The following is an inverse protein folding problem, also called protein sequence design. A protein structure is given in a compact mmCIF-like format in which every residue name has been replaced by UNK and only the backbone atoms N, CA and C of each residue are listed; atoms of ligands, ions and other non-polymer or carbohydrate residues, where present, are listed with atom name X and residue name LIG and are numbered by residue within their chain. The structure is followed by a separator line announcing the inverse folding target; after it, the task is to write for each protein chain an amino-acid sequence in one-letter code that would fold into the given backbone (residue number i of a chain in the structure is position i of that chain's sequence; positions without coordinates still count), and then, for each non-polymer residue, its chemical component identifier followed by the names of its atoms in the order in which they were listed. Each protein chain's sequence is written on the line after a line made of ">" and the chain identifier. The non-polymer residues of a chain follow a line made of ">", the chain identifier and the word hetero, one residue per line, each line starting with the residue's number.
data_IF_746336775737
#
_entry.id   IF_746336775737
#
_cell.length_a   1.000
_cell.length_b   1.000
_cell.length_c   1.000
_cell.angle_alpha   90.00
_cell.angle_beta   90.00
_cell.angle_gamma   90.00
#
_symmetry.space_group_name_H-M   'P 1'
#
loop_
_entity.id
_entity.type
_entity.pdbx_description
1 polymer ?
#
# COMPACT_ATOMS: atom_id res chain seq x y z
N UNK A 1 9.66 -15.94 19.92
CA UNK A 1 9.02 -14.55 20.36
C UNK A 1 7.58 -13.52 19.22
N UNK A 2 9.09 -13.13 18.46
CA UNK A 2 8.16 -11.60 17.78
C UNK A 2 7.15 -12.31 17.17
N UNK A 3 7.36 -13.49 15.98
CA UNK A 3 6.27 -13.75 15.69
C UNK A 3 5.09 -14.48 15.78
N UNK A 4 5.67 -15.48 17.32
CA UNK A 4 4.58 -15.84 18.09
C UNK A 4 3.73 -14.67 18.63
N UNK A 5 4.39 -13.58 18.91
CA UNK A 5 3.59 -12.18 19.60
C UNK A 5 2.91 -11.32 18.57
N UNK A 6 3.33 -11.69 17.25
CA UNK A 6 2.45 -10.84 16.32
C UNK A 6 1.61 -11.41 15.92
N UNK A 7 1.65 -13.18 15.75
CA UNK A 7 0.40 -13.89 15.16
C UNK A 7 -0.94 -13.47 16.65
N UNK A 8 -0.62 -13.31 17.83
CA UNK A 8 -1.11 -12.91 18.74
C UNK A 8 -2.29 -12.13 18.49
N UNK A 9 -1.33 -10.89 18.18
CA UNK A 9 -1.73 -9.53 17.90
C UNK A 9 -2.33 -9.23 16.91
N UNK A 10 -2.51 -10.32 15.42
CA UNK A 10 -3.00 -10.26 14.53
C UNK A 10 -4.33 -10.87 14.81
N UNK A 11 -4.45 -11.75 15.37
CA UNK A 11 -5.61 -12.62 15.74
C UNK A 11 -6.84 -11.89 16.78
N UNK A 12 -5.79 -11.16 17.71
CA UNK A 12 -7.26 -9.93 18.21
C UNK A 12 -7.44 -9.40 17.55
N UNK A 13 -6.76 -8.54 16.23
CA UNK A 13 -7.21 -7.46 15.33
C UNK A 13 -8.40 -7.99 14.59
N UNK A 14 -7.99 -9.46 14.39
CA UNK A 14 -9.07 -10.23 13.08
C UNK A 14 -10.24 -10.14 14.01
N UNK A 15 -9.77 -10.69 15.17
CA UNK A 15 -11.58 -11.16 15.87
C UNK A 15 -12.21 -9.85 16.12
N UNK A 16 -11.73 -8.24 16.54
CA UNK A 16 -12.18 -6.79 16.69
C UNK A 16 -12.90 -6.90 14.95
N UNK A 17 -12.07 -7.09 14.36
CA UNK A 17 -12.68 -6.51 12.94
C UNK A 17 -13.49 -7.32 12.12
N UNK A 18 -13.94 -8.21 12.21
CA UNK A 18 -14.77 -9.71 12.43
C UNK A 18 -16.39 -9.02 12.89
N UNK A 19 -15.63 -8.93 14.25
CA UNK A 19 -16.93 -8.26 14.72
C UNK A 19 -17.68 -6.93 14.29
N UNK A 20 -16.81 -5.97 13.99
CA UNK A 20 -17.40 -4.37 13.30
C UNK A 20 -17.60 -5.02 12.10
N UNK A 21 -17.19 -5.92 11.21
CA UNK A 21 -17.37 -6.07 9.65
C UNK A 21 -18.76 -6.26 9.48
N UNK A 22 -19.32 -7.93 10.67
CA UNK A 22 -20.34 -8.97 10.28
C UNK A 22 -21.23 -7.66 11.12
N UNK A 23 -20.98 -7.47 12.28
CA UNK A 23 -22.04 -6.50 12.72
C UNK A 23 -22.95 -5.15 12.43
N UNK A 24 -21.60 -4.43 11.94
CA UNK A 24 -22.11 -2.90 11.08
C UNK A 24 -22.03 -2.93 9.68
N UNK A 25 -21.62 -4.01 8.80
CA UNK A 25 -22.20 -4.36 7.26
C UNK A 25 -23.30 -3.24 6.63
N UNK A 26 -24.15 -3.62 6.90
CA UNK A 26 -25.27 -2.45 6.84
C UNK A 26 -25.20 -1.30 7.47
N UNK A 27 -24.71 -0.48 8.29
CA UNK A 27 -24.37 0.88 8.64
C UNK A 27 -22.68 0.94 8.03
N UNK A 28 -22.01 0.35 7.35
CA UNK A 28 -20.50 0.71 6.66
C UNK A 28 -21.25 0.88 5.55
N UNK A 29 -22.27 0.23 4.75
CA UNK A 29 -22.63 0.32 3.24
C UNK A 29 -23.57 1.35 3.09
N UNK A 30 -23.95 1.86 3.99
CA UNK A 30 -24.68 3.40 3.87
C UNK A 30 -23.69 4.57 4.37
N UNK A 31 -22.88 4.39 5.53
CA UNK A 31 -21.72 5.69 5.09
C UNK A 31 -20.95 5.36 3.59
N UNK A 32 -20.73 4.29 2.99
CA UNK A 32 -19.72 3.79 1.64
C UNK A 32 -20.92 4.64 1.07
N UNK A 33 -22.06 5.43 0.53
CA UNK A 33 -23.13 6.05 0.02
C UNK A 33 -23.05 5.28 -1.23
N UNK A 34 -23.29 3.52 -0.72
CA UNK A 34 -23.90 2.25 -1.54
C UNK A 34 -25.40 2.73 -2.17
N UNK A 35 -25.83 3.01 -3.64
CA UNK A 35 -26.68 2.73 -3.83
C UNK A 35 -28.04 2.38 -3.34
N UNK A 36 -29.05 2.89 -2.83
CA UNK A 36 -30.57 2.49 -2.48
C UNK A 36 -30.32 0.33 -2.80
N UNK A 37 -30.38 0.39 -3.63
CA UNK A 37 -30.57 -1.23 -4.96
C UNK A 37 -29.67 -2.10 -4.29
N UNK A 38 -28.31 -1.19 -4.30
CA UNK A 38 -26.97 -2.20 -3.83
C UNK A 38 -26.94 -2.15 -2.28
N UNK A 39 -27.10 -1.52 -1.48
CA UNK A 39 -26.96 -1.66 0.13
C UNK A 39 -26.74 -2.37 0.49
N UNK A 40 -27.56 -3.54 0.45
CA UNK A 40 -28.10 -5.12 0.72
C UNK A 40 -27.06 -6.42 -0.03
N UNK A 41 -26.42 -5.99 -1.45
CA UNK A 41 -25.62 -6.72 -1.66
C UNK A 41 -24.02 -6.11 -1.19
N UNK A 42 -23.84 -5.07 -1.09
CA UNK A 42 -22.79 -4.48 -0.65
C UNK A 42 -23.02 -5.46 0.76
N UNK A 43 -23.50 -4.60 0.84
CA UNK A 43 -23.57 -5.40 2.79
C UNK A 43 -23.54 -6.69 3.27
N UNK A 44 -23.71 -7.85 2.15
CA UNK A 44 -23.81 -9.29 2.12
C UNK A 44 -22.70 -9.54 1.73
N UNK A 45 -22.13 -8.72 0.88
CA UNK A 45 -20.92 -9.01 0.37
C UNK A 45 -19.19 -8.48 1.70
N UNK A 46 -19.87 -7.22 2.29
CA UNK A 46 -18.96 -7.20 3.59
C UNK A 46 -19.23 -7.69 4.67
N UNK A 47 -20.32 -8.74 4.74
CA UNK A 47 -20.30 -9.40 5.65
C UNK A 47 -19.51 -10.95 5.69
N UNK A 48 -19.52 -11.56 4.53
CA UNK A 48 -19.34 -12.39 4.23
C UNK A 48 -17.69 -12.15 3.95
N UNK A 49 -17.11 -11.07 3.58
CA UNK A 49 -15.37 -10.88 3.49
C UNK A 49 -15.22 -10.72 5.10
N UNK A 50 -15.66 -10.31 5.57
CA UNK A 50 -15.90 -10.03 7.27
C UNK A 50 -15.62 -11.27 8.00
N UNK A 51 -16.49 -12.10 7.47
CA UNK A 51 -16.54 -13.38 8.14
C UNK A 51 -15.04 -14.59 7.92
N UNK A 52 -14.55 -14.14 6.92
CA UNK A 52 -13.56 -14.71 6.12
C UNK A 52 -12.38 -13.67 6.20
N UNK A 53 -12.20 -12.89 7.50
CA UNK A 53 -10.78 -11.80 7.75
C UNK A 53 -9.82 -12.72 8.48
N UNK A 54 -10.10 -13.50 9.01
CA UNK A 54 -9.08 -14.82 9.64
C UNK A 54 -7.84 -14.87 8.17
N UNK A 55 -8.27 -15.20 7.22
CA UNK A 55 -7.99 -15.95 6.14
C UNK A 55 -7.07 -14.65 5.72
N UNK A 56 -7.72 -13.93 5.43
CA UNK A 56 -7.23 -12.36 4.75
C UNK A 56 -5.98 -12.15 5.57
N UNK A 57 -6.57 -12.23 6.91
CA UNK A 57 -4.70 -11.24 8.31
C UNK A 57 -3.89 -12.45 8.03
N UNK A 58 -4.44 -13.96 8.09
CA UNK A 58 -3.37 -15.58 8.27
C UNK A 58 -2.16 -15.16 6.86
N UNK A 59 -2.95 -15.24 6.03
CA UNK A 59 -2.28 -14.85 4.35
C UNK A 59 -1.07 -14.14 4.41
N UNK A 60 -1.66 -12.62 4.57
CA UNK A 60 -0.98 -11.47 4.61
C UNK A 60 0.64 -11.66 6.15
N UNK A 61 -0.24 -12.30 6.95
CA UNK A 61 1.09 -12.80 8.06
C UNK A 61 2.20 -13.62 7.51
N UNK A 62 1.62 -14.52 6.98
CA UNK A 62 2.33 -15.49 6.13
C UNK A 62 3.38 -15.14 5.22
N UNK A 63 2.82 -13.88 4.46
CA UNK A 63 3.46 -13.62 3.33
C UNK A 63 4.41 -13.30 4.02
N UNK A 64 4.04 -12.08 4.81
CA UNK A 64 5.45 -11.00 5.12
C UNK A 64 6.79 -11.79 6.48
N UNK A 65 5.97 -13.24 6.85
CA UNK A 65 7.18 -14.15 7.69
C UNK A 65 7.74 -14.51 6.10
N UNK A 66 7.77 -14.92 5.52
CA UNK A 66 8.20 -15.32 4.48
C UNK A 66 9.31 -14.28 3.76
N UNK A 67 8.96 -13.08 3.20
CA UNK A 67 9.76 -11.98 2.85
C UNK A 67 10.46 -11.83 3.57
N UNK A 68 9.94 -11.52 5.01
CA UNK A 68 11.45 -11.06 5.94
C UNK A 68 12.48 -12.09 5.92
N UNK A 69 12.02 -13.58 5.99
CA UNK A 69 12.81 -14.64 5.48
C UNK A 69 13.68 -14.56 4.60
N UNK A 70 13.65 -13.66 3.47
CA UNK A 70 14.28 -13.56 1.96
C UNK A 70 13.92 -14.60 1.24
N UNK A 71 12.47 -15.09 1.43
CA UNK A 71 11.63 -15.97 0.48
C UNK A 71 10.68 -15.04 -0.26
N UNK A 72 11.04 -14.36 -1.22
CA UNK A 72 9.86 -13.66 -1.97
C UNK A 72 9.06 -14.66 -3.34
N UNK A 73 9.62 -15.89 -3.26
CA UNK A 73 9.18 -16.83 -4.51
C UNK A 73 8.07 -17.86 -3.59
N UNK A 74 7.97 -18.24 -2.48
CA UNK A 74 6.70 -19.20 -2.08
C UNK A 74 5.52 -18.08 -2.09
N UNK A 75 5.66 -16.57 -1.32
CA UNK A 75 4.80 -15.73 -1.30
C UNK A 75 4.07 -15.41 -2.71
N UNK A 76 4.68 -15.23 -3.68
CA UNK A 76 4.25 -14.96 -4.94
C UNK A 76 3.76 -16.66 -5.64
N UNK A 77 4.32 -17.73 -5.24
CA UNK A 77 3.13 -19.10 -5.80
C UNK A 77 1.98 -19.11 -4.99
N UNK A 78 1.85 -18.83 -3.61
CA UNK A 78 0.26 -18.62 -3.09
C UNK A 78 -0.29 -17.97 -3.29
N UNK A 79 0.02 -16.47 -3.89
CA UNK A 79 -0.78 -15.66 -4.27
C UNK A 79 -1.18 -16.06 -5.71
N UNK A 80 -0.36 -16.26 -6.77
CA UNK A 80 -1.02 -17.33 -7.81
C UNK A 80 -1.73 -18.13 -8.21
N UNK A 81 -1.76 -18.97 -6.93
CA UNK A 81 -3.19 -20.28 -6.53
C UNK A 81 -3.83 -19.22 -6.24
N UNK A 82 -3.99 -18.41 -5.18
CA UNK A 82 -5.16 -18.18 -4.96
C UNK A 82 -5.77 -17.03 -6.07
N UNK A 83 -5.01 -16.29 -7.23
CA UNK A 83 -5.80 -15.49 -8.17
C UNK A 83 -6.59 -16.53 -8.92
N UNK A 84 -5.80 -17.64 -9.21
CA UNK A 84 -6.65 -18.64 -10.27
C UNK A 84 -7.87 -19.11 -9.46
N UNK A 85 -7.93 -19.43 -8.04
CA UNK A 85 -9.27 -19.84 -7.62
C UNK A 85 -10.25 -18.95 -7.45
N UNK A 86 -9.62 -17.57 -7.24
CA UNK A 86 -10.41 -16.36 -7.11
C UNK A 86 -11.39 -16.40 -8.44
N UNK A 87 -10.71 -16.14 -9.69
CA UNK A 87 -11.13 -15.90 -10.93
C UNK A 87 -11.74 -17.40 -11.58
N UNK A 88 -11.78 -18.43 -10.94
CA UNK A 88 -12.72 -19.65 -11.41
C UNK A 88 -13.41 -19.57 -10.09
N UNK A 89 -13.48 -19.32 -8.95
CA UNK A 89 -14.57 -19.19 -7.77
C UNK A 89 -15.59 -17.90 -8.67
N UNK A 90 -15.02 -16.90 -8.97
CA UNK A 90 -16.47 -15.79 -9.61
C UNK A 90 -16.73 -16.16 -11.04
N UNK A 91 -16.20 -16.82 -11.85
CA UNK A 91 -16.83 -17.61 -12.91
C UNK A 91 -18.02 -18.52 -12.43
N UNK A 92 -17.72 -19.80 -11.49
CA UNK A 92 -18.58 -20.62 -11.55
C UNK A 92 -19.71 -19.90 -10.45
N UNK A 93 -19.21 -19.14 -9.59
CA UNK A 93 -20.39 -18.69 -8.32
C UNK A 93 -21.14 -17.25 -8.71
N UNK A 94 -20.60 -16.34 -9.75
CA UNK A 94 -21.17 -15.64 -10.07
C UNK A 94 -21.91 -15.76 -11.51
N UNK A 95 -20.92 -16.40 -12.54
CA UNK A 95 -21.65 -16.49 -13.81
C UNK A 95 -22.65 -17.79 -13.69
N UNK A 96 -22.06 -18.44 -12.88
CA UNK A 96 -22.81 -20.31 -13.30
C UNK A 96 -23.86 -19.90 -11.94
N UNK A 97 -23.89 -19.50 -11.11
CA UNK A 97 -25.04 -20.07 -10.09
C UNK A 97 -25.70 -18.49 -9.33
N UNK A 98 -25.43 -17.17 -10.10
CA UNK A 98 -25.93 -16.02 -10.56
C UNK A 98 -26.06 -15.96 -8.66
N UNK A 99 -25.02 -15.89 -8.36
CA UNK A 99 -25.17 -15.56 -6.51
C UNK A 99 -24.41 -13.85 -6.45
N UNK A 100 -24.40 -13.37 -7.52
CA UNK A 100 -23.85 -11.62 -7.86
C UNK A 100 -22.59 -11.42 -6.86
N UNK A 101 -23.06 -10.60 -5.93
CA UNK A 101 -22.01 -10.22 -4.79
C UNK A 101 -21.41 -11.31 -3.98
N UNK A 102 -22.50 -12.09 -3.49
CA UNK A 102 -22.34 -12.68 -2.31
C UNK A 102 -21.27 -13.83 -3.20
N UNK A 103 -21.50 -14.39 -4.30
CA UNK A 103 -20.38 -15.33 -5.05
C UNK A 103 -19.20 -14.74 -4.91
N UNK A 104 -19.06 -13.29 -5.72
CA UNK A 104 -17.75 -12.80 -5.19
C UNK A 104 -16.81 -12.95 -4.02
N UNK A 105 -17.97 -12.34 -3.00
CA UNK A 105 -17.07 -12.58 -2.00
C UNK A 105 -16.93 -13.91 -0.96
N UNK A 106 -17.58 -14.73 -1.68
CA UNK A 106 -17.42 -16.24 -1.07
C UNK A 106 -15.78 -16.87 -1.92
N UNK A 107 -15.86 -16.54 -3.53
CA UNK A 107 -14.80 -16.85 -4.05
C UNK A 107 -13.64 -15.99 -3.76
N UNK A 108 -13.53 -15.13 -3.29
CA UNK A 108 -12.07 -14.44 -2.58
C UNK A 108 -12.36 -14.86 -1.24
N UNK A 109 -13.02 -14.82 -0.41
CA UNK A 109 -12.58 -15.82 1.21
C UNK A 109 -12.20 -16.99 0.90
N UNK A 110 -12.48 -18.00 -0.17
CA UNK A 110 -12.11 -19.54 -0.68
C UNK A 110 -10.32 -19.15 -0.98
N UNK A 111 -10.42 -18.16 -2.10
CA UNK A 111 -9.08 -17.94 -2.75
C UNK A 111 -8.09 -17.96 -1.75
N UNK A 112 -8.45 -16.93 -0.59
CA UNK A 112 -7.33 -16.74 0.46
C UNK A 112 -7.21 -18.01 1.32
N UNK A 113 -8.13 -18.74 1.71
CA UNK A 113 -8.27 -19.66 2.66
C UNK A 113 -7.17 -20.70 1.86
N UNK A 114 -7.18 -20.96 0.78
CA UNK A 114 -6.71 -21.83 -0.25
C UNK A 114 -5.02 -21.64 0.18
N UNK A 115 -4.88 -20.28 -0.32
CA UNK A 115 -3.48 -19.53 -0.01
C UNK A 115 -2.79 -20.06 1.34
N UNK A 116 -3.40 -19.90 2.25
CA UNK A 116 -3.30 -19.78 3.62
C UNK A 116 -2.90 -21.48 3.96
N UNK A 117 -3.83 -21.98 3.50
CA UNK A 117 -3.84 -23.74 3.60
C UNK A 117 -2.29 -24.01 2.41
N UNK A 118 -2.00 -23.02 1.38
CA UNK A 118 -0.43 -23.56 0.33
C UNK A 118 0.59 -23.30 1.07
N UNK A 119 0.23 -21.66 1.79
CA UNK A 119 1.30 -21.26 2.70
C UNK A 119 1.69 -21.82 3.55
N UNK A 120 0.79 -22.74 4.50
CA UNK A 120 1.24 -23.37 6.30
C UNK A 120 1.61 -24.56 5.62
N UNK A 121 1.75 -25.42 4.10
CA UNK A 121 1.94 -25.98 3.38
C UNK A 121 3.27 -26.43 2.89
N UNK A 122 3.75 -25.31 2.41
CA UNK A 122 5.16 -24.72 2.54
C UNK A 122 6.06 -24.09 3.25
N UNK A 123 5.42 -23.91 4.32
CA UNK A 123 6.00 -23.42 5.92
C UNK A 123 6.84 -24.92 6.23
N UNK A 124 5.92 -25.68 6.18
CA UNK A 124 6.23 -26.92 6.86
C UNK A 124 7.34 -28.11 6.16
N UNK A 125 6.94 -27.74 4.30
CA UNK A 125 7.99 -28.50 3.88
C UNK A 125 9.22 -27.73 3.78
N UNK A 126 9.31 -26.80 3.91
CA UNK A 126 10.85 -25.97 4.20
C UNK A 126 11.53 -26.05 5.10
N UNK A 127 10.71 -25.79 6.07
CA UNK A 127 11.08 -25.62 8.16
C UNK A 127 11.75 -24.07 8.20
N UNK A 128 11.50 -24.53 9.42
CA UNK A 128 11.32 -22.58 9.94
C UNK A 128 12.93 -22.83 10.28
N UNK A 129 13.46 -21.91 10.16
CA UNK A 129 14.95 -21.67 10.80
C UNK A 129 15.37 -21.48 12.47
N UNK A 130 13.91 -21.63 12.80
CA UNK A 130 14.13 -21.53 14.64
C UNK A 130 12.70 -22.70 14.76
N UNK A 131 12.52 -22.69 15.88
CA UNK A 131 11.29 -23.60 16.70
C UNK A 131 10.46 -22.64 17.01
N UNK A 132 9.16 -23.14 16.97
CA UNK A 132 7.69 -22.76 17.84
C UNK A 132 7.62 -23.26 19.58
N UNK A 133 7.83 -22.34 20.04
CA UNK A 133 7.61 -22.95 21.54
C UNK A 133 5.54 -22.08 22.18
N UNK A 134 4.77 -22.84 22.78
CA UNK A 134 3.91 -22.43 23.12
C UNK A 134 3.82 -21.56 24.08
N UNK A 135 5.43 -20.81 24.60
CA UNK A 135 5.23 -19.82 25.68
C UNK A 135 5.24 -18.53 24.44
N UNK A 136 5.64 -18.96 23.36
CA UNK A 136 6.06 -17.62 22.18
C UNK A 136 4.66 -16.90 21.65
N UNK A 137 3.76 -17.60 22.26
CA UNK A 137 2.27 -17.06 21.52
C UNK A 137 1.37 -16.28 22.88
N UNK A 138 2.18 -15.26 23.68
CA UNK A 138 1.63 -14.18 24.57
C UNK A 138 2.31 -13.02 24.11
N UNK A 139 1.12 -11.96 24.66
CA UNK A 139 1.72 -10.46 25.04
C UNK A 139 3.01 -10.77 25.27
N UNK A 140 3.96 -9.80 24.89
CA UNK A 140 5.03 -9.76 25.72
C UNK A 140 5.82 -8.29 25.28
N UNK A 141 6.81 -7.85 25.11
CA UNK A 141 8.06 -6.71 25.23
C UNK A 141 8.11 -6.93 23.58
N UNK A 142 8.32 -7.74 23.16
CA UNK A 142 8.52 -7.46 21.47
C UNK A 142 6.95 -7.10 20.82
N UNK A 143 5.58 -7.31 21.12
CA UNK A 143 4.77 -7.05 20.39
C UNK A 143 4.27 -5.16 20.84
N UNK A 144 5.20 -5.14 21.87
CA UNK A 144 5.30 -3.41 21.41
C UNK A 144 6.39 -2.74 20.80
N UNK A 145 7.10 -3.42 20.79
CA UNK A 145 7.80 -3.40 19.35
C UNK A 145 7.47 -3.29 18.00
N UNK A 146 6.78 -4.63 17.69
CA UNK A 146 6.15 -4.70 16.70
C UNK A 146 4.99 -3.34 16.25
N UNK A 147 4.14 -3.32 17.35
CA UNK A 147 3.46 -2.18 17.26
C UNK A 147 3.99 -1.11 16.90
N UNK A 148 5.05 -0.59 18.03
CA UNK A 148 5.56 0.38 17.49
C UNK A 148 6.25 1.08 16.25
N UNK A 149 6.11 -0.51 15.28
CA UNK A 149 7.14 -0.23 14.20
C UNK A 149 5.52 0.23 13.04
N UNK A 150 4.14 -1.15 13.60
CA UNK A 150 3.40 -1.07 12.60
C UNK A 150 2.26 -0.10 12.58
N UNK A 151 2.03 0.27 13.95
CA UNK A 151 1.23 0.98 14.03
C UNK A 151 1.09 2.69 13.15
N UNK A 152 2.47 2.81 13.25
CA UNK A 152 2.92 4.61 12.05
C UNK A 152 2.81 4.09 11.07
N UNK A 153 3.11 2.77 10.56
CA UNK A 153 2.60 2.38 8.78
C UNK A 153 1.53 2.48 8.60
N UNK A 154 0.09 1.25 9.90
CA UNK A 154 -1.02 1.54 9.14
C UNK A 154 -1.81 2.97 9.16
N UNK A 155 -1.27 3.90 10.34
CA UNK A 155 -1.95 5.62 10.28
C UNK A 155 -1.37 6.32 9.11
N UNK A 156 -0.21 6.47 8.27
CA UNK A 156 0.60 6.56 7.48
C UNK A 156 -0.57 6.21 6.43
N UNK A 157 -0.81 4.94 5.55
CA UNK A 157 -1.71 4.23 4.82
C UNK A 157 -3.25 4.42 4.99
N UNK A 158 -3.68 4.89 6.13
CA UNK A 158 -5.23 5.09 6.37
C UNK A 158 -5.15 6.53 6.25
N UNK A 159 -4.54 7.68 6.40
CA UNK A 159 -4.17 8.70 5.85
C UNK A 159 -4.34 9.23 4.60
N UNK A 160 -3.53 8.26 3.66
CA UNK A 160 -3.25 8.43 2.75
C UNK A 160 -4.64 7.94 1.52
N UNK A 161 -5.39 6.94 2.33
CA UNK A 161 -6.15 6.64 1.74
C UNK A 161 -7.69 7.87 1.85
N UNK A 162 -7.68 8.22 3.30
CA UNK A 162 -8.16 9.58 3.57
C UNK A 162 -8.09 10.34 2.43
N UNK A 163 -7.10 10.87 2.11
CA UNK A 163 -6.41 12.07 0.99
C UNK A 163 -7.36 11.82 -0.17
N UNK A 164 -7.17 10.44 -0.97
CA UNK A 164 -7.58 9.87 -1.67
C UNK A 164 -9.31 10.33 -1.80
N UNK A 165 -9.68 9.89 -0.86
CA UNK A 165 -11.55 10.02 -0.70
C UNK A 165 -11.56 11.61 -0.71
N UNK A 166 -10.98 12.69 0.10
CA UNK A 166 -11.01 13.89 -0.22
C UNK A 166 -10.50 14.30 -1.38
N UNK A 167 -9.78 14.26 -2.37
CA UNK A 167 -9.68 14.54 -3.80
C UNK A 167 -10.48 14.41 -4.64
N UNK A 168 -11.44 12.62 -4.44
CA UNK A 168 -12.75 12.94 -5.28
C UNK A 168 -13.74 13.62 -5.01
N UNK A 169 -14.15 14.12 -3.59
CA UNK A 169 -14.73 14.91 -3.22
C UNK A 169 -14.55 16.34 -3.87
N UNK A 170 -13.40 16.67 -4.24
CA UNK A 170 -12.79 18.32 -4.60
C UNK A 170 -13.48 17.68 -6.14
N UNK A 171 -12.94 16.50 -6.73
CA UNK A 171 -13.38 16.30 -8.16
C UNK A 171 -14.59 16.89 -8.50
N UNK A 172 -15.68 15.79 -8.05
CA UNK A 172 -17.04 15.56 -7.84
C UNK A 172 -17.45 16.77 -8.06
N UNK A 173 -16.87 18.22 -7.88
CA UNK A 173 -17.33 19.52 -7.86
C UNK A 173 -17.14 19.76 -8.89
N UNK A 174 -16.55 19.61 -9.67
CA UNK A 174 -16.22 20.29 -11.08
C UNK A 174 -17.12 19.16 -12.53
N UNK A 175 -18.28 18.43 -11.76
CA UNK A 175 -19.33 18.22 -12.37
C UNK A 175 -19.03 16.21 -12.86
N UNK A 176 -20.56 15.72 -13.28
CA UNK A 176 -20.11 14.32 -13.58
C UNK A 176 -19.32 13.83 -14.27
N UNK A 177 -18.68 14.28 -15.57
CA UNK A 177 -17.96 14.07 -16.72
C UNK A 177 -16.39 14.00 -15.70
N UNK A 178 -16.02 15.01 -15.27
CA UNK A 178 -14.86 15.41 -14.53
C UNK A 178 -14.80 13.94 -13.65
N UNK A 179 -16.27 13.66 -12.91
CA UNK A 179 -15.79 12.94 -11.74
C UNK A 179 -15.39 11.18 -12.69
N UNK A 180 -15.88 11.25 -13.06
CA UNK A 180 -16.37 10.03 -14.51
C UNK A 180 -14.55 9.94 -14.88
N UNK A 181 -14.09 10.91 -15.14
CA UNK A 181 -13.12 10.79 -15.59
C UNK A 181 -11.58 10.53 -14.80
N UNK A 182 -11.75 11.56 -13.56
CA UNK A 182 -11.16 10.81 -12.58
C UNK A 182 -11.05 9.35 -12.18
N UNK A 183 -12.23 8.94 -11.80
CA UNK A 183 -12.81 7.55 -11.51
C UNK A 183 -11.84 6.22 -12.51
N UNK A 184 -11.70 6.53 -14.01
CA UNK A 184 -11.20 5.88 -14.94
C UNK A 184 -9.63 6.04 -14.76
N UNK A 185 -9.15 7.56 -14.57
CA UNK A 185 -7.46 7.60 -14.06
C UNK A 185 -7.15 7.24 -12.73
N UNK A 186 -8.30 6.84 -11.71
CA UNK A 186 -7.65 6.31 -10.19
C UNK A 186 -7.24 4.82 -10.85
N UNK A 187 -7.88 4.43 -11.60
CA UNK A 187 -7.61 2.48 -12.50
C UNK A 187 -6.46 3.05 -12.90
N UNK A 188 -6.27 3.72 -13.66
CA UNK A 188 -4.54 3.67 -14.28
C UNK A 188 -3.21 4.08 -13.23
N UNK A 189 -3.60 4.95 -12.42
CA UNK A 189 -2.95 5.25 -11.25
C UNK A 189 -2.40 3.93 -10.54
N UNK A 190 -3.78 3.53 -9.91
CA UNK A 190 -3.26 1.97 -9.28
C UNK A 190 -2.13 0.69 -9.84
N UNK A 191 -2.26 0.77 -11.39
CA UNK A 191 -1.87 0.27 -12.07
C UNK A 191 -0.36 0.28 -12.05
N UNK A 192 0.16 2.01 -12.22
CA UNK A 192 0.92 2.07 -12.58
C UNK A 192 1.80 2.44 -10.87
N UNK A 193 1.28 2.41 -9.99
CA UNK A 193 1.71 2.39 -8.45
C UNK A 193 2.19 0.72 -8.11
N UNK A 194 1.72 -0.12 -8.97
CA UNK A 194 1.99 -1.75 -8.42
C UNK A 194 3.78 -1.40 -8.84
N UNK A 195 4.44 -1.43 -9.26
CA UNK A 195 5.98 -1.20 -9.34
C UNK A 195 6.64 -0.46 -8.73
N UNK A 196 6.02 0.59 -8.20
CA UNK A 196 6.97 1.59 -6.94
C UNK A 196 6.56 1.02 -5.59
N UNK A 197 5.45 0.42 -5.33
CA UNK A 197 5.28 -0.22 -4.23
C UNK A 197 5.34 -1.55 -3.54
N UNK A 198 5.82 -2.27 -5.06
CA UNK A 198 6.87 -3.44 -4.87
C UNK A 198 7.97 -3.23 -4.58
N UNK A 199 8.60 -2.75 -5.21
CA UNK A 199 10.29 -1.96 -4.74
C UNK A 199 10.42 -1.88 -3.82
N UNK A 200 9.21 -0.70 -3.18
CA UNK A 200 9.49 -0.46 -1.18
C UNK A 200 9.74 -1.30 -0.69
N UNK A 201 8.35 -2.07 -1.14
CA UNK A 201 8.33 -3.05 0.05
C UNK A 201 9.51 -4.57 0.08
N UNK A 202 9.96 -4.54 -0.95
CA UNK A 202 11.67 -5.33 -1.60
C UNK A 202 12.64 -4.34 -0.75
N UNK A 203 12.75 -3.22 -0.86
CA UNK A 203 13.67 -2.59 -0.58
C UNK A 203 13.56 -2.70 1.37
N UNK A 204 12.61 -2.35 1.94
CA UNK A 204 12.39 -2.95 2.73
C UNK A 204 12.66 -4.25 3.80
N UNK A 205 12.49 -4.88 3.38
CA UNK A 205 13.27 -6.60 3.75
C UNK A 205 14.46 -6.50 3.81
N UNK A 206 15.13 -6.25 2.05
CA UNK A 206 16.27 -6.65 2.00
C UNK A 206 16.98 -5.53 2.77
N UNK A 207 16.89 -3.93 3.18
CA UNK A 207 17.80 -3.10 4.19
C UNK A 207 17.65 -3.53 5.53
N UNK A 208 16.40 -3.96 5.63
CA UNK A 208 15.78 -4.74 6.97
C UNK A 208 17.36 -6.21 7.45
N UNK A 209 17.52 -6.75 6.41
CA UNK A 209 18.11 -7.91 6.72
C UNK A 209 19.84 -7.83 6.43
N UNK A 210 20.20 -6.60 5.90
CA UNK A 210 21.29 -5.87 6.04
C UNK A 210 21.92 -4.78 7.00
N UNK A 211 20.81 -4.53 7.39
CA UNK A 211 20.74 -3.53 9.14
C UNK A 211 21.28 -4.53 9.79
N UNK A 212 20.46 -6.02 9.67
CA UNK A 212 20.04 -6.71 11.26
C UNK A 212 21.54 -7.44 11.00
N UNK A 213 22.06 -7.86 9.58
CA UNK A 213 23.57 -8.31 9.90
C UNK A 213 24.54 -7.63 9.82
N UNK A 214 24.52 -6.18 10.52
CA UNK A 214 25.67 -5.01 10.22
C UNK A 214 26.34 -4.73 9.20
N UNK A 215 25.69 -4.57 8.13
CA UNK A 215 26.43 -4.77 6.54
C UNK A 215 25.58 -2.87 6.28
N UNK A 216 25.61 -2.01 7.02
CA UNK A 216 25.11 -0.64 6.57
C UNK A 216 25.63 0.04 5.42
N UNK A 217 26.75 -0.64 5.08
CA UNK A 217 27.06 0.28 3.38
C UNK A 217 26.22 -0.84 2.49
N UNK A 218 25.70 -1.98 2.72
CA UNK A 218 25.11 -2.69 1.77
C UNK A 218 23.82 -2.22 1.80
N UNK A 219 23.24 -1.68 2.71
CA UNK A 219 21.57 -1.38 3.38
C UNK A 219 21.97 -0.14 2.05
N UNK A 220 22.62 0.82 2.40
CA UNK A 220 22.82 2.29 1.72
C UNK A 220 22.84 2.02 0.32
N UNK A 221 23.91 0.84 0.10
CA UNK A 221 24.00 0.83 -1.40
C UNK A 221 22.54 0.26 -2.35
N UNK A 222 22.23 -0.83 -1.80
CA UNK A 222 20.36 -0.53 -2.01
C UNK A 222 19.49 0.72 -2.36
N UNK A 223 19.82 1.41 -1.30
CA UNK A 223 18.90 2.64 -1.63
C UNK A 223 18.92 3.31 -3.35
N UNK A 224 20.38 3.36 -3.61
CA UNK A 224 20.95 4.17 -4.73
C UNK A 224 20.56 3.45 -5.95
N UNK A 225 20.47 1.85 -5.70
CA UNK A 225 20.15 0.85 -6.84
C UNK A 225 18.91 1.22 -6.80
N UNK A 226 17.87 0.81 -6.04
CA UNK A 226 16.33 1.44 -5.78
C UNK A 226 16.08 2.15 -6.74
N UNK A 227 16.50 3.48 -6.07
CA UNK A 227 16.25 4.73 -6.95
C UNK A 227 16.42 4.75 -8.76
N UNK A 228 17.85 4.03 -8.75
CA UNK A 228 17.92 3.71 -10.42
C UNK A 228 17.49 3.18 -11.17
N UNK A 229 16.67 1.50 -10.51
CA UNK A 229 15.65 0.99 -11.31
C UNK A 229 14.52 1.50 -11.04
N UNK A 230 13.84 2.35 -9.76
CA UNK A 230 12.63 2.70 -10.04
C UNK A 230 12.34 3.81 -11.00
N UNK A 231 13.18 5.15 -11.42
CA UNK A 231 13.93 5.69 -12.13
C UNK A 231 13.39 5.09 -13.63
N UNK A 232 13.99 3.69 -14.30
CA UNK A 232 14.03 3.20 -15.65
C UNK A 232 12.37 3.04 -15.48
N UNK A 233 11.62 2.70 -14.37
CA UNK A 233 10.37 2.15 -14.84
C UNK A 233 9.31 3.68 -14.44
N UNK A 234 9.99 4.50 -13.65
CA UNK A 234 9.21 5.59 -13.62
C UNK A 234 9.35 6.37 -14.78
N UNK A 235 9.90 6.85 -15.36
CA UNK A 235 9.99 7.33 -16.86
C UNK A 235 9.39 6.60 -18.00
N UNK A 236 9.70 5.61 -18.21
CA UNK A 236 8.75 4.30 -19.11
C UNK A 236 7.15 4.78 -18.16
N UNK A 237 6.80 4.92 -17.34
CA UNK A 237 5.07 5.08 -17.27
C UNK A 237 5.17 6.04 -17.49
N UNK A 238 5.72 7.35 -17.04
CA UNK A 238 5.51 8.65 -16.95
C UNK A 238 5.44 8.86 -18.60
N UNK A 239 6.32 8.91 -19.35
CA UNK A 239 6.07 8.64 -21.15
C UNK A 239 4.80 7.98 -21.65
N UNK A 240 4.15 6.45 -20.87
CA UNK A 240 3.04 5.55 -21.46
C UNK A 240 2.22 6.90 -21.20
N UNK A 241 1.94 6.91 -19.61
CA UNK A 241 0.81 7.82 -19.27
C UNK A 241 0.82 9.50 -20.09
N UNK A 242 2.12 10.17 -20.40
CA UNK A 242 2.18 11.39 -21.23
C UNK A 242 1.54 11.20 -22.20
N UNK A 243 1.93 10.06 -23.20
CA UNK A 243 1.74 10.07 -24.45
C UNK A 243 0.64 9.69 -25.08
N UNK A 244 -0.03 8.62 -24.46
CA UNK A 244 -0.97 7.18 -24.23
C UNK A 244 -1.82 7.36 -23.85
N UNK A 245 -2.27 8.25 -22.87
CA UNK A 245 -2.99 8.24 -21.59
C UNK A 245 -4.26 8.29 -22.28
N UNK A 246 -5.00 8.67 -23.07
CA UNK A 246 -5.97 8.73 -24.04
C UNK A 246 -6.95 7.21 -24.46
N UNK A 247 -5.62 6.75 -24.53
CA UNK A 247 -5.67 5.19 -25.41
C UNK A 247 -5.61 4.39 -24.38
N UNK A 248 -4.94 4.53 -23.15
CA UNK A 248 -5.07 3.91 -21.64
C UNK A 248 -6.27 4.14 -21.19
N UNK A 249 -7.03 5.24 -21.05
CA UNK A 249 -8.65 5.30 -20.77
C UNK A 249 -9.50 4.77 -21.52
N UNK A 250 -9.07 4.94 -22.86
CA UNK A 250 -10.01 3.84 -23.91
C UNK A 250 -10.43 2.36 -23.87
N UNK A 251 -9.32 1.88 -22.60
CA UNK A 251 -9.46 0.64 -22.26
C UNK A 251 -10.33 0.49 -21.59
N UNK A 252 -11.39 1.20 -20.74
CA UNK A 252 -12.08 1.48 -19.25
C UNK A 252 -13.06 2.19 -20.23
N UNK A 253 -13.40 2.97 -20.95
CA UNK A 253 -14.41 3.66 -21.41
C UNK A 253 -14.61 4.05 -22.90
N UNK A 254 -15.80 3.99 -23.42
CA UNK A 254 -16.18 4.04 -24.79
C UNK A 254 -16.48 6.16 -24.55
N UNK A 255 -16.72 6.74 -23.87
CA UNK A 255 -17.35 7.68 -23.81
C UNK A 255 -16.14 8.71 -24.05
N UNK A 256 -16.40 9.91 -25.12
CA UNK A 256 -15.14 10.50 -25.22
C UNK A 256 -14.87 11.73 -24.02
N UNK A 257 -15.92 12.17 -23.65
CA UNK A 257 -16.07 13.31 -22.81
C UNK A 257 -15.16 12.58 -21.41
N UNK A 258 -15.42 11.44 -20.91
CA UNK A 258 -15.05 10.70 -19.86
C UNK A 258 -13.75 10.36 -20.28
N UNK A 259 -12.93 9.98 -21.71
CA UNK A 259 -11.57 9.58 -21.98
C UNK A 259 -11.13 11.17 -21.50
N UNK A 260 -11.14 12.14 -22.56
CA UNK A 260 -10.72 13.44 -22.24
C UNK A 260 -10.22 13.87 -20.89
N UNK A 261 -11.33 13.93 -20.19
CA UNK A 261 -10.84 14.15 -18.60
C UNK A 261 -10.30 13.37 -18.04
N UNK A 262 -10.01 12.47 -17.95
CA UNK A 262 -9.31 11.27 -17.56
C UNK A 262 -7.82 11.18 -17.95
N UNK A 263 -7.78 11.80 -19.27
CA UNK A 263 -6.45 12.21 -19.75
C UNK A 263 -6.07 13.59 -19.65
N UNK A 264 -6.68 14.79 -19.10
CA UNK A 264 -6.51 15.89 -18.52
C UNK A 264 -6.07 15.23 -16.59
N UNK A 265 -6.62 14.24 -16.28
CA UNK A 265 -5.75 14.39 -15.10
C UNK A 265 -4.35 13.38 -14.97
N UNK A 266 -5.09 12.99 -16.06
CA UNK A 266 -3.54 11.60 -15.79
C UNK A 266 -2.17 12.52 -16.75
N UNK A 267 -2.47 13.66 -17.36
CA UNK A 267 -1.54 14.68 -17.81
C UNK A 267 -0.74 15.30 -16.75
N UNK A 268 -1.29 15.93 -15.62
CA UNK A 268 -1.16 16.38 -14.18
C UNK A 268 -0.41 15.73 -13.56
N UNK A 269 -1.04 14.44 -13.64
CA UNK A 269 -0.04 12.97 -12.32
C UNK A 269 0.77 12.59 -12.94
N UNK A 270 1.06 12.55 -14.49
CA UNK A 270 2.66 12.08 -14.98
C UNK A 270 3.59 11.96 -14.47
N UNK A 271 4.25 13.15 -14.18
CA UNK A 271 5.09 13.43 -13.26
C UNK A 271 5.56 12.40 -11.83
N UNK A 272 4.18 12.00 -11.32
CA UNK A 272 4.21 11.74 -9.86
C UNK A 272 5.06 10.16 -10.44
N UNK A 273 5.05 9.68 -11.24
CA UNK A 273 6.16 8.06 -11.52
C UNK A 273 7.15 8.12 -11.27
N UNK A 274 7.30 9.35 -11.58
CA UNK A 274 9.04 9.72 -11.79
C UNK A 274 9.66 10.20 -10.18
N UNK A 275 8.92 10.69 -9.54
CA UNK A 275 9.29 11.21 -8.17
C UNK A 275 8.93 9.95 -7.08
N UNK A 276 7.50 9.44 -7.34
CA UNK A 276 7.27 8.28 -6.25
C UNK A 276 8.43 7.34 -6.58
N UNK A 277 9.28 7.17 -7.66
CA UNK A 277 9.91 6.33 -8.25
C UNK A 277 11.10 6.47 -6.60
N UNK A 278 11.52 8.12 -6.45
CA UNK A 278 12.56 8.47 -5.76
C UNK A 278 12.24 8.33 -4.05
N UNK A 279 10.87 8.68 -3.85
CA UNK A 279 9.81 8.53 -2.40
C UNK A 279 10.01 7.05 -1.86
N UNK A 280 9.31 6.43 -2.60
CA UNK A 280 8.96 5.19 -2.25
C UNK A 280 10.97 4.53 -2.15
N UNK A 281 11.45 4.52 -3.12
CA UNK A 281 12.77 3.94 -2.49
C UNK A 281 13.66 4.59 -1.19
N UNK A 282 13.35 5.67 -0.67
CA UNK A 282 13.59 6.36 0.03
C UNK A 282 13.13 5.87 1.70
N UNK A 283 11.80 5.71 1.64
CA UNK A 283 10.48 5.27 2.15
C UNK A 283 11.06 3.73 2.93
N UNK A 284 11.32 2.85 1.49
CA UNK A 284 11.65 1.60 1.87
C UNK A 284 12.90 1.37 2.77
N UNK A 285 14.13 2.39 2.56
CA UNK A 285 15.05 2.52 3.06
C UNK A 285 14.91 2.55 4.67
N UNK A 286 13.89 3.97 4.72
CA UNK A 286 13.80 4.13 6.60
C UNK A 286 13.13 3.11 7.16
N UNK A 287 12.05 2.40 6.17
CA UNK A 287 11.18 1.30 6.88
C UNK A 287 12.09 0.63 7.43
N UNK A 288 13.48 -0.03 6.60
CA UNK A 288 14.09 -0.99 6.38
C UNK A 288 15.20 -1.14 7.57
N UNK A 289 15.45 0.24 8.08
CA UNK A 289 16.17 1.05 9.30
C UNK A 289 15.60 1.03 10.69
N UNK A 290 14.24 0.88 10.20
CA UNK A 290 13.58 0.94 11.76
C UNK A 290 12.75 2.31 12.46
N UNK A 291 12.91 3.43 10.67
CA UNK A 291 12.56 4.84 10.81
C UNK A 291 11.21 4.54 10.38
N UNK A 292 10.27 4.27 10.78
CA UNK A 292 8.71 4.31 10.61
C UNK A 292 7.97 5.49 10.65
N UNK A 293 8.14 6.18 11.94
CA UNK A 293 7.99 6.95 12.90
C UNK A 293 8.02 8.25 11.74
N UNK A 294 9.35 8.01 11.14
CA UNK A 294 9.90 9.19 10.41
C UNK A 294 8.66 9.38 9.07
N UNK A 295 8.71 8.16 8.65
CA UNK A 295 8.31 7.78 7.04
C UNK A 295 6.61 8.16 7.88
N UNK A 296 5.92 8.08 8.88
CA UNK A 296 4.68 8.52 9.61
C UNK A 296 4.75 9.95 8.96
N UNK A 297 5.64 10.53 9.89
CA UNK A 297 5.10 12.26 9.70
C UNK A 297 5.49 12.95 8.84
N UNK A 298 6.93 12.39 7.79
CA UNK A 298 7.20 12.85 6.21
C UNK A 298 5.42 12.58 5.64
N UNK A 299 5.37 11.24 5.70
CA UNK A 299 3.76 11.20 5.16
C UNK A 299 2.79 11.69 5.65
N UNK A 300 2.07 12.32 6.95
CA UNK A 300 1.29 13.20 6.91
C UNK A 300 1.60 14.77 6.25
N UNK A 301 3.06 15.41 7.17
CA UNK A 301 3.41 16.74 6.37
C UNK A 301 2.93 16.75 4.51
N UNK A 302 3.38 15.26 3.85
CA UNK A 302 3.22 15.98 2.70
C UNK A 302 1.82 15.69 2.17
N UNK A 303 0.78 15.12 3.07
CA UNK A 303 -0.44 14.84 2.68
C UNK A 303 -1.45 15.77 2.75
N UNK A 304 -1.47 16.13 4.74
CA UNK A 304 -2.26 16.84 5.15
C UNK A 304 -1.83 18.54 4.92
N UNK A 305 -0.65 18.74 4.71
CA UNK A 305 0.26 19.88 4.80
C UNK A 305 0.23 20.45 3.11
N UNK A 306 0.54 19.67 2.04
CA UNK A 306 0.96 19.92 0.80
C UNK A 306 -0.60 19.43 -0.62
N UNK A 307 -0.25 17.59 -0.27
CA UNK A 307 -1.64 17.36 -1.27
C UNK A 307 -3.04 17.82 -1.23
N UNK A 308 -3.41 17.88 0.26
CA UNK A 308 -4.73 18.23 0.06
C UNK A 308 -5.04 19.43 0.56
N UNK A 309 -4.41 20.83 0.84
CA UNK A 309 -4.47 22.30 0.40
C UNK A 309 -4.43 22.57 -0.65
N UNK A 310 -3.15 21.82 -1.54
CA UNK A 310 -3.03 22.33 -3.05
C UNK A 310 -4.34 21.80 -4.03
N UNK A 311 -4.83 20.49 -3.71
CA UNK A 311 -5.78 20.11 -4.71
C UNK A 311 -7.37 21.01 -4.02
N UNK A 312 -7.30 21.21 -2.99
CA UNK A 312 -8.47 21.93 -2.53
C UNK A 312 -8.40 23.18 -3.64
N UNK A 313 -7.39 24.27 -3.06
CA UNK A 313 -6.88 25.53 -3.83
C UNK A 313 -7.15 25.65 -5.49
N UNK A 314 -6.77 24.13 -5.61
CA UNK A 314 -6.75 24.10 -7.53
C UNK A 314 -8.05 23.95 -7.87
N UNK A 315 -8.93 23.30 -7.13
CA UNK A 315 -10.57 22.92 -7.29
C UNK A 315 -11.73 24.05 -6.74
N UNK A 316 -11.22 25.02 -6.55
CA UNK A 316 -12.10 26.14 -5.98
C UNK A 316 -11.98 27.37 -7.21
N UNK A 317 -10.94 27.52 -7.91
CA UNK A 317 -10.20 28.22 -8.90
C UNK A 317 -11.33 28.51 -10.25
N UNK A 318 -11.68 29.75 -10.67
CA UNK A 318 -12.29 29.57 -12.03
C UNK A 318 -12.29 29.41 -13.01
N UNK A 319 -10.76 28.84 -13.11
CA UNK A 319 -10.54 28.07 -14.30
C UNK A 319 -10.04 26.47 -14.04
N UNK A 320 -11.11 25.89 -12.89
CA UNK A 320 -9.86 24.90 -12.51
C UNK A 320 -10.16 23.39 -13.50
N UNK A 321 -8.96 22.93 -13.63
CA UNK A 321 -9.25 21.21 -14.23
C UNK A 321 -8.43 20.18 -13.78
N UNK A 322 -8.97 19.17 -14.51
CA UNK A 322 -8.29 18.11 -14.02
C UNK A 322 -6.74 17.88 -13.76
N UNK A 323 -6.14 18.81 -14.80
CA UNK A 323 -4.57 18.67 -14.66
C UNK A 323 -4.31 19.34 -13.66
N UNK A 324 -4.46 20.16 -13.07
CA UNK A 324 -4.20 21.25 -12.11
C UNK A 324 -4.60 20.28 -10.75
N UNK A 325 -5.44 19.92 -10.74
CA UNK A 325 -5.54 18.73 -9.25
C UNK A 325 -4.94 17.69 -9.69
N UNK A 326 -4.20 17.43 -10.59
CA UNK A 326 -3.41 16.36 -10.94
C UNK A 326 -2.21 16.53 -10.37
N UNK A 327 -1.72 17.65 -10.50
CA UNK A 327 -0.35 17.76 -9.95
C UNK A 327 -0.35 18.24 -8.67
N UNK A 328 -1.47 18.17 -7.66
CA UNK A 328 -1.15 17.80 -6.42
C UNK A 328 -0.36 16.67 -6.07
N UNK A 329 -0.06 15.80 -6.62
CA UNK A 329 0.79 14.38 -6.44
C UNK A 329 1.77 14.68 -6.13
N UNK A 330 2.20 15.17 -7.65
CA UNK A 330 3.61 15.04 -7.75
C UNK A 330 4.58 16.65 -7.13
N UNK A 331 3.79 17.42 -6.49
CA UNK A 331 3.80 18.49 -6.00
C UNK A 331 4.53 18.42 -4.46
N UNK A 332 3.23 17.46 -3.96
CA UNK A 332 3.49 16.91 -3.05
C UNK A 332 5.09 16.01 -2.58
N UNK A 333 4.46 14.86 -3.43
CA UNK A 333 5.70 13.96 -3.44
C UNK A 333 7.39 14.77 -3.60
N UNK A 334 7.36 15.60 -4.28
CA UNK A 334 8.47 16.63 -4.13
C UNK A 334 9.08 16.60 -3.41
N UNK A 335 7.77 17.52 -2.53
CA UNK A 335 8.28 17.72 -1.04
C UNK A 335 8.55 16.88 0.39
N UNK A 336 8.04 15.87 0.41
CA UNK A 336 8.28 14.36 0.61
C UNK A 336 9.80 13.94 0.44
N UNK A 337 10.23 14.21 -0.85
CA UNK A 337 11.43 13.62 -1.39
C UNK A 337 12.65 14.65 -1.05
N UNK A 338 12.17 16.29 -0.72
CA UNK A 338 13.19 17.17 0.52
C UNK A 338 13.59 16.56 1.72
N UNK A 339 12.28 16.48 2.62
CA UNK A 339 11.94 16.06 3.75
C UNK A 339 13.06 14.86 4.08
N UNK A 340 13.09 13.59 3.00
CA UNK A 340 13.74 12.36 3.44
C UNK A 340 15.20 12.41 2.86
N UNK A 341 15.42 13.57 1.89
CA UNK A 341 17.17 13.88 1.68
C UNK A 341 17.46 14.41 3.05
N UNK A 342 16.66 15.52 3.39
CA UNK A 342 17.19 16.09 4.65
C UNK A 342 17.72 15.51 5.70
N UNK A 343 16.98 14.49 6.08
CA UNK A 343 16.50 13.39 7.13
C UNK A 343 17.58 12.39 7.18
N UNK A 344 18.04 11.89 5.71
CA UNK A 344 18.97 11.08 5.24
C UNK A 344 20.14 11.53 5.85
N UNK A 345 20.38 13.37 5.01
CA UNK A 345 21.89 13.59 5.69
C UNK A 345 21.87 13.98 6.85
N UNK A 346 21.11 14.37 7.61
CA UNK A 346 21.06 14.40 8.77
C UNK A 346 21.29 13.47 9.74
N UNK A 347 20.92 12.11 9.60
CA UNK A 347 21.45 10.54 10.01
C UNK A 347 22.78 10.55 9.44
N UNK A 348 23.25 10.43 8.49
CA UNK A 348 24.52 10.60 8.18
C UNK A 348 25.92 11.31 9.06
N UNK A 349 25.20 12.59 9.06
CA UNK A 349 26.25 13.47 10.15
C UNK A 349 25.81 13.10 11.59
N UNK A 350 25.45 12.40 12.14
CA UNK A 350 24.93 12.47 13.10
C UNK A 350 25.54 10.83 13.77
N UNK A 351 25.96 9.93 11.95
CA UNK A 351 26.87 8.49 12.10
C UNK A 351 28.66 9.27 12.40
N UNK A 352 28.89 10.11 11.28
CA UNK A 352 30.37 10.31 11.36
C UNK A 352 30.52 10.62 12.87
N UNK A 353 29.96 11.80 13.35
CA UNK A 353 30.24 12.43 14.22
C UNK A 353 30.20 11.22 15.86
N UNK A 354 29.45 10.27 15.40
CA UNK A 354 29.52 9.31 16.60
C UNK A 354 30.86 8.14 16.46
N UNK A 355 31.11 8.38 15.18
CA UNK A 355 32.48 7.47 15.18
C UNK A 355 33.86 7.95 14.98
N UNK A 356 33.91 9.93 15.01
CA UNK A 356 35.04 10.54 15.51
C UNK A 356 34.74 10.47 17.47
N UNK A 357 33.78 10.57 17.65
CA UNK A 357 33.68 10.50 19.38
C UNK A 357 34.35 9.23 20.07
N UNK A 358 34.07 8.04 19.25
CA UNK A 358 34.58 7.03 19.49
C UNK A 358 36.06 6.91 19.65
N UNK A 359 36.72 7.15 18.20
CA UNK A 359 38.43 7.20 17.82
C UNK A 359 38.90 8.35 18.76
N UNK A 360 38.53 9.53 19.64
CA UNK A 360 38.56 10.80 20.20
C UNK A 360 38.65 10.49 21.92
N UNK A 361 38.11 9.43 22.05
CA UNK A 361 38.17 9.04 23.28
C UNK A 361 37.25 10.06 24.49
N UNK A 362 36.40 10.83 23.77
CA UNK A 362 35.81 11.77 24.66
C UNK A 362 34.29 11.29 24.48
N UNK A 363 34.31 10.53 25.60
CA UNK A 363 32.54 9.91 26.40
C UNK A 363 32.23 11.01 27.47
N UNK A 364 32.01 12.09 27.35
CA UNK A 364 30.95 12.56 28.11
C UNK A 364 29.27 11.63 28.33
#
# INVERSE_FOLDING_TARGET
>A
PVIGGGTVVFALISAVLFVIMVALARPISVLMQAPAEAVDLTASYVRICGGGIFFIVAYNLLSAIFRGLGDSKSPLLFVLVACIVNIVGDLVLVAGFGLDAAGAAIATVAAQAVSVVCAVVMLLKKGLPFQFHKSDFRLNTQCRKFLGIGLPLAMQEFLTQVSFLALCAFVNRLGLEASSGYGVACKIVNFAMLIPSSLMQSMASFVSQNVGAGNKKRARQTLFTGIAIGLVFGCAVFALVWFEGDLLSGIFTTDAAVIVNAFAYLRGFAPEAIVTAVLFSMVGYFNGNNKTVWVMVQGLVQTLLVRLPMAYIMSIQPNASLTMIGLAAPTSTAVGIVLNVCFFLYLERKEKNLKVSKETGWCE
#
